data_IF_642491579799
#
_entry.id   IF_642491579799
#
_cell.length_a   1.000
_cell.length_b   1.000
_cell.length_c   1.000
_cell.angle_alpha   90.00
_cell.angle_beta   90.00
_cell.angle_gamma   90.00
#
_symmetry.space_group_name_H-M   'P 1'
#
loop_
_entity.id
_entity.type
_entity.pdbx_description
1 polymer ?
#
# COMPACT_ATOMS: atom_id res chain seq x y z
N UNK A 1 48.14 6.70 4.39
CA UNK A 1 48.34 5.83 5.28
C UNK A 1 48.48 6.60 7.07
N UNK A 2 47.52 5.95 7.65
CA UNK A 2 46.92 6.55 9.07
C UNK A 2 47.15 5.38 9.83
N UNK A 3 47.95 4.67 10.30
CA UNK A 3 47.80 3.74 11.15
C UNK A 3 48.38 3.92 12.48
N UNK A 4 47.31 4.70 13.71
CA UNK A 4 47.71 4.64 14.77
C UNK A 4 47.81 3.38 15.49
N UNK A 5 49.30 3.39 15.61
CA UNK A 5 50.31 2.49 16.71
C UNK A 5 49.40 2.70 18.08
N UNK A 6 48.96 1.52 18.72
CA UNK A 6 48.71 1.57 20.22
C UNK A 6 47.29 1.38 20.31
N UNK A 7 46.32 0.66 20.03
CA UNK A 7 45.38 -0.04 20.06
C UNK A 7 44.88 -0.83 21.83
N UNK A 8 45.05 -0.43 22.34
CA UNK A 8 44.97 -1.25 23.64
C UNK A 8 44.46 -2.86 23.20
N UNK A 9 45.21 -4.29 24.30
CA UNK A 9 44.92 -5.08 23.71
C UNK A 9 44.53 -5.72 25.22
N UNK A 10 43.33 -6.52 25.34
CA UNK A 10 42.96 -7.35 26.06
C UNK A 10 42.93 -8.80 26.05
N UNK A 11 43.23 -9.71 26.75
CA UNK A 11 42.61 -11.12 26.55
C UNK A 11 41.21 -11.37 27.29
N UNK A 12 40.52 -12.39 26.70
CA UNK A 12 39.51 -12.62 27.44
C UNK A 12 39.96 -13.74 28.58
N UNK A 13 39.47 -13.41 29.98
CA UNK A 13 39.95 -14.09 31.18
C UNK A 13 39.13 -16.30 31.15
N UNK A 14 38.42 -15.92 30.05
CA UNK A 14 37.43 -17.28 30.61
C UNK A 14 37.98 -18.32 28.90
N UNK A 15 38.44 -17.72 27.68
CA UNK A 15 38.66 -18.42 26.58
C UNK A 15 39.91 -18.17 26.29
N UNK A 16 40.50 -16.87 26.57
CA UNK A 16 41.83 -16.78 26.40
C UNK A 16 42.26 -15.44 24.36
N UNK A 17 41.10 -15.58 24.69
CA UNK A 17 40.93 -14.82 22.73
C UNK A 17 40.95 -13.11 23.26
N UNK A 18 41.55 -12.74 22.41
CA UNK A 18 42.02 -11.48 22.69
C UNK A 18 41.39 -10.06 21.75
N UNK A 19 40.85 -9.73 22.36
CA UNK A 19 40.52 -8.13 22.71
C UNK A 19 41.17 -7.04 22.21
N UNK A 20 40.41 -5.82 21.21
CA UNK A 20 40.90 -4.72 21.07
C UNK A 20 39.92 -3.75 21.23
N UNK A 21 41.07 -2.44 21.67
CA UNK A 21 39.49 -1.17 22.42
C UNK A 21 39.05 -0.79 21.12
N UNK A 22 37.47 -0.39 21.14
CA UNK A 22 36.62 -0.37 22.27
C UNK A 22 36.27 -1.93 23.04
N UNK A 23 36.54 -1.89 23.93
CA UNK A 23 36.64 -3.40 24.09
C UNK A 23 34.35 -3.77 24.67
N UNK A 24 34.01 -5.07 23.88
CA UNK A 24 32.61 -5.64 23.22
C UNK A 24 32.23 -5.68 25.21
N UNK A 25 30.66 -6.28 25.85
CA UNK A 25 30.67 -6.34 27.06
C UNK A 25 30.75 -7.70 26.87
N UNK A 26 30.27 -8.46 26.15
CA UNK A 26 30.47 -9.78 26.15
C UNK A 26 32.02 -10.22 24.84
N UNK A 27 32.72 -11.38 25.32
CA UNK A 27 33.77 -12.00 24.60
C UNK A 27 32.53 -12.21 23.35
N UNK A 28 33.36 -12.50 22.09
CA UNK A 28 33.00 -12.72 20.75
C UNK A 28 32.90 -14.44 20.59
N UNK A 29 33.82 -14.83 21.21
CA UNK A 29 34.07 -16.52 20.90
C UNK A 29 33.56 -17.28 22.02
N UNK A 30 33.44 -16.93 23.37
CA UNK A 30 32.50 -17.60 24.24
C UNK A 30 31.56 -17.21 24.94
N UNK A 31 31.23 -15.82 24.47
CA UNK A 31 29.78 -15.22 25.13
C UNK A 31 29.92 -14.83 26.70
N UNK A 32 31.20 -14.70 27.35
CA UNK A 32 31.09 -14.53 28.66
C UNK A 32 31.75 -13.14 28.99
N UNK A 33 30.91 -12.39 29.74
CA UNK A 33 30.95 -10.85 30.01
C UNK A 33 32.52 -10.77 30.29
N UNK A 34 33.04 -9.50 30.12
CA UNK A 34 34.08 -9.09 30.15
C UNK A 34 34.19 -8.11 31.71
N UNK A 35 34.77 -8.76 32.66
CA UNK A 35 35.38 -7.84 34.16
C UNK A 35 35.79 -6.38 33.36
N UNK A 36 35.25 -5.17 34.03
CA UNK A 36 35.36 -4.31 34.08
C UNK A 36 34.87 -3.17 32.85
N UNK A 37 34.00 -3.96 32.22
CA UNK A 37 33.17 -3.39 30.95
C UNK A 37 31.85 -2.97 31.15
N UNK A 38 31.64 -1.38 31.43
CA UNK A 38 30.27 -0.93 31.98
C UNK A 38 29.55 -0.95 30.71
N UNK A 39 28.35 -1.34 31.19
CA UNK A 39 27.24 -1.30 30.42
C UNK A 39 26.84 0.56 30.17
N UNK A 40 27.18 0.84 29.02
CA UNK A 40 26.18 2.37 28.78
C UNK A 40 25.28 2.27 29.41
N UNK A 41 24.85 3.00 30.53
CA UNK A 41 23.49 3.45 30.81
C UNK A 41 22.59 4.06 30.00
N UNK A 42 21.55 3.01 29.19
CA UNK A 42 20.73 3.51 28.64
C UNK A 42 20.08 5.03 28.90
N UNK A 43 20.55 6.14 28.15
CA UNK A 43 20.06 7.69 28.41
C UNK A 43 18.42 7.47 28.32
N UNK A 44 17.74 8.04 29.29
CA UNK A 44 16.24 8.06 29.26
C UNK A 44 16.12 8.76 28.08
N UNK A 45 14.78 8.40 27.46
CA UNK A 45 14.41 9.44 26.08
C UNK A 45 13.97 11.09 26.74
N UNK A 46 13.96 11.42 27.71
CA UNK A 46 14.14 12.30 28.67
C UNK A 46 15.47 13.72 28.69
N UNK A 47 16.27 12.64 28.87
CA UNK A 47 17.53 13.43 28.96
C UNK A 47 18.11 13.55 27.31
N UNK A 48 17.60 13.14 26.16
CA UNK A 48 17.77 12.77 24.95
C UNK A 48 17.19 13.92 24.22
N UNK A 49 16.41 14.51 24.80
CA UNK A 49 15.44 15.79 24.26
C UNK A 49 15.65 17.02 25.07
N UNK A 50 16.53 16.89 26.44
CA UNK A 50 17.10 18.28 26.86
C UNK A 50 18.33 18.55 26.30
N UNK A 51 19.36 17.55 25.36
CA UNK A 51 20.35 17.92 24.84
C UNK A 51 19.87 18.72 23.31
N UNK A 52 18.50 18.08 22.82
CA UNK A 52 18.29 18.18 21.17
C UNK A 52 17.22 19.94 22.10
N UNK A 53 17.10 20.13 22.51
CA UNK A 53 15.97 21.61 23.14
C UNK A 53 17.70 22.52 23.37
N UNK A 54 18.42 22.31 24.02
CA UNK A 54 19.63 23.48 24.40
C UNK A 54 20.20 23.34 22.77
N UNK A 55 20.56 22.78 21.84
CA UNK A 55 21.10 22.76 20.65
C UNK A 55 20.35 23.85 19.87
N UNK A 56 18.80 23.45 19.82
CA UNK A 56 18.08 24.33 19.06
C UNK A 56 18.04 25.85 19.00
N UNK A 57 17.80 26.21 20.96
CA UNK A 57 18.13 27.54 21.34
C UNK A 57 19.03 28.28 21.41
N UNK A 58 20.35 27.39 21.17
CA UNK A 58 22.07 27.54 20.30
C UNK A 58 22.03 28.43 19.33
N UNK A 59 21.21 27.92 18.29
CA UNK A 59 21.18 27.63 16.75
C UNK A 59 19.95 29.15 16.47
N UNK A 60 19.61 29.33 17.39
CA UNK A 60 18.34 30.15 17.23
C UNK A 60 19.04 31.71 17.79
N UNK A 61 19.60 31.93 18.79
CA UNK A 61 20.63 32.69 19.30
C UNK A 61 21.44 33.39 18.33
N UNK A 62 21.71 32.43 17.57
CA UNK A 62 23.33 32.41 16.67
C UNK A 62 22.62 32.97 14.91
N UNK A 63 20.93 33.36 14.73
CA UNK A 63 20.44 34.00 13.76
C UNK A 63 20.97 33.13 12.23
N UNK A 64 21.25 32.16 12.28
CA UNK A 64 21.14 31.18 11.07
C UNK A 64 20.04 30.95 10.35
N UNK A 65 18.95 30.91 11.10
CA UNK A 65 17.49 30.06 10.33
C UNK A 65 17.16 31.74 9.29
N UNK A 66 16.88 32.25 9.94
CA UNK A 66 16.17 33.48 9.14
C UNK A 66 17.17 34.03 7.92
N UNK A 67 18.13 33.66 7.63
CA UNK A 67 19.07 34.48 6.72
C UNK A 67 18.36 33.27 5.34
N UNK A 68 18.54 32.24 5.56
CA UNK A 68 17.51 31.25 5.18
C UNK A 68 16.65 31.31 4.25
N UNK A 69 15.59 31.94 4.50
CA UNK A 69 13.98 32.04 4.85
C UNK A 69 13.45 33.27 3.81
N UNK A 70 14.37 34.33 3.56
CA UNK A 70 14.30 35.75 2.67
C UNK A 70 14.51 34.92 1.37
N UNK A 71 15.52 34.20 1.12
CA UNK A 71 15.92 34.06 -0.37
C UNK A 71 14.92 33.20 -1.35
N UNK A 72 13.84 32.40 -0.52
CA UNK A 72 13.32 31.65 -1.62
C UNK A 72 11.97 32.12 -1.72
N UNK A 73 11.63 33.68 -0.92
CA UNK A 73 9.88 33.91 -1.27
C UNK A 73 10.28 35.06 -2.62
N UNK A 74 11.45 35.21 -3.33
CA UNK A 74 11.70 36.35 -4.51
C UNK A 74 11.58 35.68 -5.68
N UNK A 75 12.04 33.94 -5.62
CA UNK A 75 12.10 33.42 -7.06
C UNK A 75 10.56 32.71 -7.15
N UNK A 76 9.81 32.27 -6.45
CA UNK A 76 8.37 31.94 -6.80
C UNK A 76 7.35 32.69 -7.48
N UNK A 77 7.76 34.36 -7.74
CA UNK A 77 6.52 35.26 -7.73
C UNK A 77 6.69 35.32 -9.11
N UNK A 78 7.97 34.91 -10.06
CA UNK A 78 8.05 35.02 -11.76
C UNK A 78 7.40 33.83 -12.89
N UNK A 79 6.75 32.66 -12.35
CA UNK A 79 6.03 31.78 -12.71
C UNK A 79 4.58 31.93 -13.45
N UNK A 80 3.92 32.65 -12.81
CA UNK A 80 2.25 32.61 -12.95
C UNK A 80 1.90 33.28 -13.67
N UNK A 81 1.99 33.77 -15.20
CA UNK A 81 1.35 33.81 -16.09
C UNK A 81 1.23 33.49 -17.12
N UNK A 82 0.43 32.89 -17.32
CA UNK A 82 -0.31 32.40 -18.49
C UNK A 82 -1.62 31.66 -19.15
N UNK A 83 -2.60 31.70 -19.54
CA UNK A 83 -3.88 31.38 -19.19
C UNK A 83 -4.17 30.71 -20.54
N UNK A 84 -5.30 29.34 -20.52
CA UNK A 84 -5.61 28.99 -21.69
C UNK A 84 -7.21 29.46 -21.45
N UNK A 85 -7.45 29.54 -22.96
CA UNK A 85 -8.72 29.89 -23.23
C UNK A 85 -9.53 28.08 -23.93
N UNK A 86 -10.33 28.47 -23.59
CA UNK A 86 -11.37 27.23 -23.58
C UNK A 86 -12.35 27.78 -24.31
N UNK A 87 -12.98 27.14 -25.84
CA UNK A 87 -14.18 27.25 -26.51
C UNK A 87 -15.13 25.58 -26.59
N UNK A 88 -16.50 26.09 -26.42
CA UNK A 88 -17.19 25.46 -26.03
C UNK A 88 -17.40 24.98 -27.15
N UNK A 89 -18.36 23.25 -27.16
CA UNK A 89 -18.84 22.79 -28.26
C UNK A 89 -20.39 22.14 -28.25
N UNK A 90 -20.92 22.05 -28.94
CA UNK A 90 -22.66 22.01 -28.39
C UNK A 90 -23.38 20.92 -28.71
N UNK A 91 -24.26 19.84 -28.18
CA UNK A 91 -24.60 19.00 -27.63
C UNK A 91 -25.45 18.87 -29.08
N UNK A 92 -25.19 17.21 -29.47
CA UNK A 92 -26.57 16.48 -30.41
C UNK A 92 -26.12 15.26 -30.61
N UNK A 93 -26.49 13.88 -29.54
CA UNK A 93 -28.08 13.13 -30.18
C UNK A 93 -28.20 12.15 -29.55
N UNK A 94 -29.95 12.10 -29.43
CA UNK A 94 -30.51 10.98 -28.74
C UNK A 94 -30.55 9.50 -29.02
N UNK A 95 -30.34 8.79 -28.09
CA UNK A 95 -30.92 6.92 -28.66
C UNK A 95 -31.17 6.38 -27.11
N UNK A 96 -32.59 6.31 -27.57
CA UNK A 96 -33.66 5.99 -26.44
C UNK A 96 -33.72 4.50 -26.56
N UNK A 97 -33.03 3.86 -25.67
CA UNK A 97 -33.07 2.16 -24.71
C UNK A 97 -34.09 1.74 -24.28
N UNK A 98 -34.93 1.26 -24.65
CA UNK A 98 -36.12 0.59 -23.16
C UNK A 98 -35.34 -0.31 -22.86
N UNK A 99 -35.48 -0.77 -21.71
CA UNK A 99 -35.56 -1.50 -21.12
C UNK A 99 -36.55 -2.80 -20.38
N UNK A 100 -36.81 -4.11 -20.84
CA UNK A 100 -38.13 -4.91 -20.80
C UNK A 100 -37.84 -5.35 -19.42
N UNK A 101 -38.90 -4.99 -18.54
CA UNK A 101 -39.01 -5.60 -16.86
C UNK A 101 -38.89 -7.41 -16.41
N UNK A 102 -39.39 -7.53 -17.47
CA UNK A 102 -40.00 -9.38 -16.96
C UNK A 102 -38.37 -10.43 -17.02
N UNK A 103 -37.20 -9.85 -17.53
CA UNK A 103 -36.17 -11.43 -17.82
C UNK A 103 -35.57 -11.81 -16.30
N UNK A 104 -36.43 -11.09 -15.16
CA UNK A 104 -35.44 -11.32 -13.57
C UNK A 104 -36.16 -12.84 -12.98
N UNK A 105 -37.12 -13.16 -13.30
CA UNK A 105 -37.85 -14.45 -12.71
C UNK A 105 -37.71 -15.34 -13.16
N UNK A 106 -36.67 -16.20 -14.13
CA UNK A 106 -36.68 -17.37 -14.60
C UNK A 106 -35.28 -18.23 -14.40
N UNK A 107 -34.22 -17.59 -13.56
CA UNK A 107 -33.50 -18.79 -12.92
C UNK A 107 -32.72 -18.58 -11.26
N UNK A 108 -33.99 -18.91 -10.58
CA UNK A 108 -33.40 -19.04 -9.11
C UNK A 108 -34.16 -20.72 -9.38
N UNK A 109 -33.32 -21.33 -9.46
CA UNK A 109 -33.54 -22.97 -8.72
C UNK A 109 -32.46 -22.79 -7.93
N UNK A 110 -32.38 -23.43 -6.53
CA UNK A 110 -31.12 -23.65 -5.58
C UNK A 110 -31.40 -25.29 -6.02
N UNK A 111 -30.12 -25.60 -6.22
CA UNK A 111 -29.49 -26.99 -5.88
C UNK A 111 -28.98 -27.13 -5.04
N UNK A 112 -29.14 -28.09 -4.09
CA UNK A 112 -28.29 -28.44 -3.23
C UNK A 112 -27.23 -29.14 -3.43
N UNK A 113 -25.93 -28.63 -2.12
CA UNK A 113 -24.77 -28.53 -2.39
C UNK A 113 -24.14 -29.86 -2.10
N UNK A 114 -23.21 -30.65 -2.81
CA UNK A 114 -22.98 -32.06 -3.30
C UNK A 114 -21.53 -32.76 -1.72
N UNK A 115 -20.82 -31.78 -1.55
CA UNK A 115 -20.09 -31.62 -0.97
C UNK A 115 -19.91 -31.55 0.69
N UNK A 116 -20.38 -32.53 1.47
CA UNK A 116 -20.45 -32.68 1.99
C UNK A 116 -19.74 -33.99 2.55
N UNK A 117 -18.45 -34.42 2.27
CA UNK A 117 -17.56 -35.85 2.77
C UNK A 117 -17.52 -35.42 4.21
N UNK A 118 -18.35 -36.62 4.95
CA UNK A 118 -17.97 -37.07 6.45
C UNK A 118 -17.16 -37.95 6.42
N UNK A 119 -16.13 -37.45 6.81
CA UNK A 119 -14.71 -38.65 6.86
C UNK A 119 -15.28 -39.68 8.02
N UNK A 120 -15.28 -40.81 7.16
CA UNK A 120 -15.32 -42.09 8.10
C UNK A 120 -14.53 -42.60 8.08
N UNK A 121 -14.12 -43.29 9.45
CA UNK A 121 -12.89 -43.93 9.86
C UNK A 121 -12.21 -45.38 8.76
N UNK A 122 -11.05 -45.22 8.21
CA UNK A 122 -10.55 -46.55 7.58
C UNK A 122 -9.40 -47.37 9.47
N UNK A 123 -10.28 -48.30 9.93
CA UNK A 123 -9.21 -49.48 10.38
C UNK A 123 -9.37 -50.47 9.45
N UNK A 124 -7.84 -50.99 9.97
CA UNK A 124 -7.18 -52.42 9.43
C UNK A 124 -8.23 -53.28 8.60
N UNK A 125 -7.31 -53.93 7.52
CA UNK A 125 -7.32 -55.19 7.35
C UNK A 125 -6.00 -55.40 6.35
N UNK A 126 -5.13 -56.73 6.89
CA UNK A 126 -4.21 -57.31 6.57
C UNK A 126 -4.73 -58.40 6.02
N UNK A 127 -3.84 -59.70 5.13
CA UNK A 127 -3.94 -60.67 4.70
C UNK A 127 -5.02 -60.65 3.22
N UNK A 128 -4.03 -61.71 2.34
CA UNK A 128 -3.26 -62.43 2.53
C UNK A 128 -2.74 -62.79 0.43
N UNK A 129 -2.13 -63.18 0.16
CA UNK A 129 -1.89 -64.46 -1.26
C UNK A 129 -2.26 -63.41 -2.86
N UNK A 130 -1.37 -63.51 -3.62
CA UNK A 130 -0.46 -65.09 -4.10
C UNK A 130 -0.02 -64.52 -5.19
N UNK A 131 1.40 -65.11 -5.06
CA UNK A 131 2.48 -64.60 -6.18
C UNK A 131 2.29 -65.98 -7.63
N UNK A 132 1.47 -65.44 -8.70
CA UNK A 132 1.97 -65.93 -9.87
C UNK A 132 2.34 -65.51 -10.95
N UNK A 133 3.61 -65.55 -11.29
CA UNK A 133 4.47 -65.80 -12.51
C UNK A 133 3.80 -65.12 -13.96
N UNK A 134 5.17 -63.98 -13.95
CA UNK A 134 5.23 -63.79 -15.14
C UNK A 134 5.43 -64.38 -16.43
N UNK A 135 4.32 -64.90 -17.47
CA UNK A 135 4.19 -65.40 -18.86
C UNK A 135 4.48 -63.87 -20.02
N UNK A 136 5.85 -63.85 -20.43
CA UNK A 136 6.11 -63.37 -21.21
C UNK A 136 5.44 -64.36 -22.54
N UNK A 137 4.72 -63.79 -23.44
CA UNK A 137 3.82 -64.23 -24.50
C UNK A 137 4.70 -63.18 -25.36
N UNK A 138 5.80 -63.54 -25.99
CA UNK A 138 6.36 -62.88 -27.26
C UNK A 138 4.71 -63.38 -28.49
N UNK A 139 4.93 -62.08 -28.53
CA UNK A 139 3.67 -61.73 -30.45
C UNK A 139 4.13 -60.51 -30.65
N UNK A 140 4.41 -60.60 -31.75
CA UNK A 140 4.09 -59.50 -32.68
C UNK A 140 4.18 -57.84 -32.80
N UNK A 141 5.30 -57.51 -33.21
CA UNK A 141 5.61 -56.32 -33.66
C UNK A 141 4.30 -55.56 -34.24
N UNK A 142 3.64 -54.42 -33.92
CA UNK A 142 2.84 -53.37 -34.34
C UNK A 142 3.62 -52.04 -34.12
N UNK A 143 4.13 -51.57 -35.35
CA UNK A 143 4.24 -50.08 -35.46
C UNK A 143 3.17 -49.19 -34.80
N UNK A 144 3.84 -48.37 -33.44
CA UNK A 144 3.35 -47.20 -33.41
C UNK A 144 4.24 -46.66 -32.38
N UNK A 145 5.17 -45.99 -32.73
CA UNK A 145 6.40 -45.09 -32.25
C UNK A 145 4.84 -43.79 -32.07
N UNK A 146 4.26 -44.05 -31.16
CA UNK A 146 3.38 -42.41 -31.19
C UNK A 146 4.42 -41.70 -29.72
N UNK A 147 5.19 -41.05 -30.50
CA UNK A 147 6.00 -40.24 -29.78
C UNK A 147 4.93 -39.32 -29.79
N UNK A 148 4.64 -39.21 -28.01
CA UNK A 148 4.24 -37.73 -27.54
C UNK A 148 4.73 -36.97 -27.80
N UNK A 149 4.39 -35.80 -29.01
CA UNK A 149 4.84 -34.47 -29.59
C UNK A 149 4.49 -33.59 -28.20
N UNK A 150 5.29 -33.82 -27.10
CA UNK A 150 4.74 -32.73 -26.01
C UNK A 150 5.23 -31.21 -26.74
N UNK A 151 4.02 -30.69 -27.00
CA UNK A 151 4.16 -28.92 -27.17
C UNK A 151 4.76 -28.11 -26.48
N UNK A 152 5.94 -28.08 -26.92
CA UNK A 152 7.18 -27.22 -26.17
C UNK A 152 5.91 -26.15 -25.64
N UNK A 153 5.77 -25.98 -24.47
CA UNK A 153 5.19 -24.28 -24.15
C UNK A 153 5.90 -23.48 -24.98
N UNK A 154 5.63 -22.66 -25.49
CA UNK A 154 6.53 -21.58 -26.05
C UNK A 154 6.80 -21.06 -24.81
N UNK A 155 8.34 -20.77 -24.72
CA UNK A 155 8.84 -19.99 -23.91
C UNK A 155 8.57 -18.05 -24.16
N UNK A 156 7.60 -17.52 -23.71
CA UNK A 156 7.40 -16.22 -23.60
C UNK A 156 8.82 -15.74 -23.00
N UNK A 157 9.71 -14.70 -24.14
CA UNK A 157 10.79 -14.34 -23.66
C UNK A 157 10.29 -12.94 -23.20
N UNK A 158 10.60 -13.22 -21.71
CA UNK A 158 10.31 -11.74 -20.45
C UNK A 158 11.07 -10.37 -20.49
N UNK A 159 11.11 -9.32 -21.54
CA UNK A 159 11.39 -8.18 -21.53
C UNK A 159 11.34 -7.30 -19.75
N UNK A 160 12.20 -6.68 -19.33
CA UNK A 160 11.97 -5.67 -18.46
C UNK A 160 11.27 -4.22 -18.73
N UNK A 161 11.99 -3.95 -20.02
CA UNK A 161 12.23 -2.68 -20.25
C UNK A 161 10.76 -2.46 -21.66
N UNK A 162 9.91 -3.22 -21.25
CA UNK A 162 8.35 -3.43 -22.05
C UNK A 162 7.10 -2.55 -21.30
N UNK A 163 6.61 -1.65 -21.24
CA UNK A 163 5.98 -1.01 -20.98
C UNK A 163 4.97 -1.86 -20.14
N UNK A 164 4.65 -3.21 -20.87
CA UNK A 164 3.25 -4.21 -20.41
C UNK A 164 3.89 -5.48 -20.59
N UNK A 165 4.24 -6.22 -19.53
CA UNK A 165 4.52 -7.62 -19.33
C UNK A 165 3.64 -8.83 -19.41
N UNK A 166 3.41 -9.68 -19.96
CA UNK A 166 1.97 -10.58 -19.89
C UNK A 166 2.59 -11.30 -18.99
N UNK A 167 1.37 -12.07 -17.66
CA UNK A 167 2.27 -12.83 -17.22
C UNK A 167 1.17 -14.37 -17.12
N UNK A 168 1.11 -14.42 -18.56
CA UNK A 168 0.91 -16.31 -19.24
C UNK A 168 -1.10 -15.93 -19.08
N UNK A 169 -1.35 -15.69 -17.86
CA UNK A 169 -3.42 -15.79 -18.22
C UNK A 169 -3.37 -15.02 -18.73
N UNK A 170 -5.10 -14.95 -19.33
CA UNK A 170 -5.51 -13.38 -19.96
C UNK A 170 -5.67 -12.31 -19.16
N UNK A 171 -5.19 -11.51 -19.47
CA UNK A 171 -5.30 -10.20 -18.79
C UNK A 171 -4.45 -10.02 -17.66
N UNK A 172 -3.55 -10.69 -16.92
CA UNK A 172 -2.93 -10.52 -16.22
C UNK A 172 -1.35 -10.24 -17.31
N UNK A 173 -1.13 -9.34 -16.22
CA UNK A 173 0.39 -8.03 -16.53
C UNK A 173 0.49 -7.34 -15.32
N UNK A 174 2.00 -6.88 -15.86
CA UNK A 174 2.90 -5.97 -14.96
C UNK A 174 3.18 -5.00 -15.98
N UNK A 175 3.46 -3.22 -15.19
CA UNK A 175 3.69 -2.42 -16.35
C UNK A 175 4.94 -1.90 -15.28
N UNK A 176 4.79 -1.62 -13.90
CA UNK A 176 5.92 -1.47 -13.28
C UNK A 176 6.45 -2.21 -12.28
N UNK A 177 7.80 -2.24 -12.10
CA UNK A 177 8.64 -2.78 -10.18
C UNK A 177 8.91 -1.75 -10.31
N UNK A 178 9.28 -1.38 -8.64
CA UNK A 178 10.50 -0.54 -8.02
C UNK A 178 10.49 -0.51 -7.03
N UNK A 179 11.93 -0.14 -6.26
CA UNK A 179 12.31 0.16 -5.04
C UNK A 179 12.77 1.08 -5.03
N UNK A 180 12.94 1.96 -3.50
CA UNK A 180 13.21 2.89 -3.27
C UNK A 180 13.24 3.08 -1.69
N UNK A 181 13.97 3.71 -0.76
CA UNK A 181 14.83 3.66 0.49
C UNK A 181 13.11 4.76 1.20
N UNK A 182 13.59 4.51 2.46
CA UNK A 182 12.47 5.53 3.45
C UNK A 182 13.18 6.67 3.09
N UNK A 183 14.34 7.07 2.64
CA UNK A 183 15.37 7.59 2.75
C UNK A 183 14.78 8.90 1.31
N UNK A 184 14.10 7.96 0.42
CA UNK A 184 13.91 8.49 -0.79
C UNK A 184 14.66 8.29 -1.90
N UNK A 185 15.90 7.11 -1.06
CA UNK A 185 16.64 7.24 -2.51
C UNK A 185 16.34 5.73 -3.28
N UNK A 186 16.52 6.25 -4.72
CA UNK A 186 15.94 5.40 -5.56
C UNK A 186 17.01 3.54 -5.99
N UNK A 187 16.23 2.78 -5.49
CA UNK A 187 17.41 1.90 -5.77
C UNK A 187 17.30 0.77 -7.27
N UNK A 188 16.00 0.52 -7.39
CA UNK A 188 15.72 0.10 -8.78
C UNK A 188 14.25 0.49 -9.33
N UNK A 189 14.17 0.17 -10.55
CA UNK A 189 13.01 0.70 -11.31
C UNK A 189 13.06 -0.40 -12.50
N UNK A 190 11.69 -0.84 -12.95
CA UNK A 190 12.09 -1.38 -14.36
C UNK A 190 11.42 -0.69 -15.64
N UNK A 191 10.79 0.41 -15.38
CA UNK A 191 10.40 1.54 -16.43
C UNK A 191 10.26 3.16 -16.25
N UNK A 192 11.31 3.48 -16.68
CA UNK A 192 12.13 4.70 -16.54
C UNK A 192 10.41 5.59 -16.63
N UNK A 193 9.87 5.78 -17.70
CA UNK A 193 8.35 6.41 -17.61
C UNK A 193 7.77 6.30 -16.57
N UNK A 194 7.58 4.86 -15.81
CA UNK A 194 6.73 4.82 -14.69
C UNK A 194 7.52 5.04 -13.17
N UNK A 195 8.33 5.69 -13.43
CA UNK A 195 9.50 5.80 -12.12
C UNK A 195 8.84 6.83 -10.86
N UNK A 196 7.82 7.62 -11.42
CA UNK A 196 7.13 8.37 -10.57
C UNK A 196 5.94 7.90 -9.83
N UNK A 197 6.12 6.78 -9.93
CA UNK A 197 5.61 5.46 -8.51
C UNK A 197 6.40 5.55 -7.52
N UNK A 198 7.44 5.50 -7.47
CA UNK A 198 8.61 5.39 -6.10
C UNK A 198 7.85 6.85 -5.53
N UNK A 199 8.04 8.31 -5.89
CA UNK A 199 8.06 8.88 -4.96
C UNK A 199 6.47 8.82 -4.63
N UNK A 200 5.67 8.59 -5.56
CA UNK A 200 4.01 8.21 -5.36
C UNK A 200 3.93 7.85 -4.26
N UNK A 201 4.42 6.43 -3.94
CA UNK A 201 4.14 5.46 -2.92
C UNK A 201 4.79 6.08 -2.08
N UNK A 202 5.85 6.89 -2.16
CA UNK A 202 6.72 7.66 -0.61
C UNK A 202 5.50 8.46 -0.01
N UNK A 203 5.10 9.25 -1.08
CA UNK A 203 3.94 9.96 0.04
C UNK A 203 2.60 9.32 -0.10
N UNK A 204 2.30 8.81 -0.36
CA UNK A 204 1.42 7.77 -0.05
C UNK A 204 1.59 6.97 1.24
N UNK A 205 2.94 6.45 1.41
CA UNK A 205 2.91 5.87 2.88
C UNK A 205 3.08 6.66 3.89
N UNK A 206 3.46 7.71 3.66
CA UNK A 206 3.45 9.00 4.36
C UNK A 206 1.93 9.50 4.70
N UNK A 207 1.81 9.58 4.18
CA UNK A 207 -0.40 10.68 4.62
C UNK A 207 -0.85 9.47 4.96
N UNK A 208 -1.12 8.30 4.55
CA UNK A 208 -1.84 7.23 4.24
C UNK A 208 -1.58 6.60 5.82
N UNK A 209 -0.10 6.45 6.62
CA UNK A 209 0.38 5.86 7.55
C UNK A 209 0.01 7.62 8.74
N UNK A 210 0.15 8.08 8.19
CA UNK A 210 0.09 9.35 9.40
C UNK A 210 -1.47 9.93 9.31
N UNK A 211 -2.36 8.84 8.93
CA UNK A 211 -4.12 9.42 9.30
C UNK A 211 -4.65 8.10 9.55
N UNK A 212 -4.63 6.79 8.65
CA UNK A 212 -4.77 5.57 9.21
C UNK A 212 -4.21 4.45 10.25
N UNK A 213 -3.01 4.66 11.09
CA UNK A 213 -2.38 4.24 11.42
C UNK A 213 -1.88 2.90 10.68
N UNK A 214 -0.77 2.49 9.79
CA UNK A 214 -0.79 1.47 9.68
C UNK A 214 0.34 1.06 8.88
N UNK A 215 0.24 0.20 7.83
CA UNK A 215 1.53 -0.38 6.95
C UNK A 215 0.67 0.03 5.35
N UNK A 216 1.34 0.62 4.38
CA UNK A 216 0.39 0.96 3.13
C UNK A 216 0.07 -0.42 2.23
N UNK A 217 -0.52 -0.62 2.09
CA UNK A 217 -0.66 -2.32 1.23
C UNK A 217 -0.95 -1.56 -0.24
N UNK A 218 -2.08 -1.34 -0.84
CA UNK A 218 -2.52 -1.49 -1.89
C UNK A 218 -3.14 -0.17 -2.33
N UNK A 219 -3.30 0.28 -3.76
CA UNK A 219 -3.78 1.19 -3.95
C UNK A 219 -4.51 1.06 -5.97
N UNK A 220 -6.25 1.29 -5.49
CA UNK A 220 -6.80 1.01 -6.83
C UNK A 220 -7.34 1.90 -7.91
N UNK A 221 -6.09 1.68 -9.33
CA UNK A 221 -6.79 3.36 -9.81
C UNK A 221 -7.60 3.01 -10.95
N UNK A 222 -8.85 4.12 -11.16
CA UNK A 222 -9.47 3.78 -12.05
C UNK A 222 -9.61 4.81 -13.22
N UNK A 223 -9.66 4.92 -14.79
CA UNK A 223 -9.51 5.75 -15.60
C UNK A 223 -10.84 7.13 -15.59
N UNK A 224 -10.13 8.32 -15.71
CA UNK A 224 -10.85 9.16 -15.35
C UNK A 224 -12.24 9.43 -16.26
N UNK A 225 -12.24 8.72 -17.54
CA UNK A 225 -13.28 8.97 -18.12
C UNK A 225 -14.31 7.42 -18.15
N UNK A 226 -14.32 6.52 -17.48
CA UNK A 226 -15.19 5.12 -17.19
C UNK A 226 -14.27 4.63 -18.29
N UNK A 227 -13.57 4.62 -19.32
CA UNK A 227 -13.48 4.29 -20.56
C UNK A 227 -12.16 2.69 -20.30
N UNK A 228 -11.91 2.25 -19.42
CA UNK A 228 -10.62 1.50 -19.04
C UNK A 228 -11.11 0.42 -18.16
N UNK A 229 -9.88 -0.31 -18.04
CA UNK A 229 -9.53 -1.37 -16.95
C UNK A 229 -9.28 -0.28 -15.25
N UNK A 230 -9.74 -1.20 -14.39
CA UNK A 230 -8.95 -0.86 -13.08
C UNK A 230 -7.50 -1.75 -13.11
N UNK A 231 -6.94 -0.40 -11.95
CA UNK A 231 -5.26 -1.55 -12.24
C UNK A 231 -4.92 -1.26 -10.60
N UNK A 232 -4.53 -2.04 -10.20
CA UNK A 232 -3.74 -1.98 -8.71
C UNK A 232 -2.24 -1.73 -8.59
N UNK A 233 -2.03 -1.03 -7.44
CA UNK A 233 -0.73 -0.70 -7.59
C UNK A 233 -0.57 -1.36 -5.43
N UNK A 234 0.18 -2.45 -5.82
CA UNK A 234 0.38 -2.80 -4.74
C UNK A 234 1.67 -2.23 -3.85
N UNK A 235 1.86 -2.08 -2.68
CA UNK A 235 2.91 -2.00 -1.74
C UNK A 235 3.30 -2.64 -0.94
N UNK A 236 4.79 -2.48 -0.33
CA UNK A 236 5.50 -3.78 1.08
C UNK A 236 6.55 -2.77 1.50
N UNK A 237 5.72 -2.19 2.63
CA UNK A 237 6.78 -1.46 3.56
C UNK A 237 7.19 -2.71 4.49
N UNK A 238 8.81 -2.38 4.10
CA UNK A 238 9.65 -2.90 5.24
C UNK A 238 10.49 -2.02 5.76
N UNK A 239 11.56 -2.21 6.98
CA UNK A 239 12.15 -1.24 7.78
C UNK A 239 12.36 -0.27 7.28
N UNK A 240 13.45 -0.79 5.98
CA UNK A 240 14.47 0.76 4.78
C UNK A 240 14.07 0.86 3.77
N UNK A 241 12.79 0.31 3.29
CA UNK A 241 12.62 0.07 1.58
C UNK A 241 10.95 -0.04 1.69
N UNK A 242 10.30 0.28 0.80
CA UNK A 242 9.08 0.35 -0.25
C UNK A 242 9.97 -0.03 -1.56
N UNK A 243 8.49 -1.27 -1.57
CA UNK A 243 9.17 -1.80 -2.74
C UNK A 243 7.46 -1.75 -3.68
N UNK A 244 7.43 -1.25 -4.60
CA UNK A 244 6.11 -1.36 -5.46
C UNK A 244 6.04 -2.08 -6.53
N UNK A 245 5.14 -2.29 -6.89
CA UNK A 245 4.70 -3.24 -7.87
C UNK A 245 3.07 -2.70 -9.18
N UNK A 246 2.62 -2.35 -9.98
CA UNK A 246 1.74 -1.84 -10.78
C UNK A 246 1.37 -2.84 -11.82
N UNK A 247 0.12 -3.10 -11.88
CA UNK A 247 -0.53 -3.55 -12.86
C UNK A 247 -1.82 -4.51 -12.71
N UNK A 248 -1.97 -5.36 -13.48
CA UNK A 248 -2.78 -6.26 -13.19
C UNK A 248 -2.62 -7.93 -13.19
N UNK A 249 -3.02 -8.45 -11.71
CA UNK A 249 -2.89 -9.75 -11.06
C UNK A 249 -3.08 -10.37 -9.79
N UNK A 250 -3.47 -11.16 -9.31
CA UNK A 250 -4.25 -11.64 -8.13
C UNK A 250 -3.10 -11.38 -7.47
N UNK A 251 -3.92 -10.78 -5.80
CA UNK A 251 -3.53 -10.19 -4.40
C UNK A 251 -2.31 -11.67 -4.14
N UNK A 252 -2.94 -12.68 -4.01
CA UNK A 252 -1.97 -13.98 -4.16
C UNK A 252 -0.27 -13.52 -4.63
N UNK A 253 -0.96 -13.12 -5.93
CA UNK A 253 0.42 -13.32 -6.79
C UNK A 253 1.40 -12.21 -6.56
N UNK A 254 0.90 -11.03 -6.13
CA UNK A 254 1.58 -9.79 -6.21
C UNK A 254 1.95 -9.72 -4.58
N UNK A 255 1.47 -10.42 -3.82
CA UNK A 255 2.20 -10.50 -2.45
C UNK A 255 3.53 -11.14 -2.60
N UNK A 256 3.49 -12.96 -3.55
CA UNK A 256 4.75 -13.54 -3.73
C UNK A 256 5.67 -12.53 -4.56
N UNK A 257 5.03 -11.91 -5.43
CA UNK A 257 6.20 -10.97 -6.22
C UNK A 257 6.88 -9.78 -5.42
N UNK A 258 5.97 -9.36 -4.49
CA UNK A 258 6.57 -8.54 -3.31
C UNK A 258 8.03 -9.18 -2.42
N UNK A 259 7.58 -9.98 -1.87
CA UNK A 259 8.65 -10.99 -1.04
C UNK A 259 9.32 -11.42 -1.29
N UNK A 260 9.43 -11.92 -3.14
CA UNK A 260 10.30 -12.69 -3.93
C UNK A 260 11.49 -11.44 -4.05
N UNK A 261 10.86 -9.69 -4.49
CA UNK A 261 12.15 -8.75 -4.47
C UNK A 261 12.89 -8.13 -2.96
N UNK A 262 11.42 -8.64 -1.82
CA UNK A 262 12.39 -8.56 -0.94
C UNK A 262 13.19 -8.88 -0.58
N UNK A 263 13.42 -10.13 -0.46
CA UNK A 263 13.97 -11.45 -0.63
C UNK A 263 15.66 -11.00 -1.62
N UNK A 264 15.58 -10.83 -2.39
CA UNK A 264 16.67 -10.73 -3.54
C UNK A 264 17.62 -9.48 -3.21
N UNK A 265 17.10 -8.47 -2.37
CA UNK A 265 17.63 -7.48 -2.54
C UNK A 265 18.43 -6.85 -0.86
N UNK A 266 17.76 -8.02 -0.36
CA UNK A 266 18.60 -8.41 1.12
C UNK A 266 19.68 -9.64 0.96
N UNK A 267 19.66 -10.01 -0.32
CA UNK A 267 20.65 -11.26 -0.65
C UNK A 267 22.12 -10.08 -2.01
N UNK A 268 21.04 -9.11 -2.15
CA UNK A 268 22.41 -8.53 -3.14
C UNK A 268 23.34 -7.55 -2.16
N UNK A 269 22.38 -6.48 -1.20
CA UNK A 269 23.02 -6.05 -0.90
C UNK A 269 23.74 -6.45 0.59
N UNK A 270 23.41 -7.87 1.15
CA UNK A 270 24.06 -8.64 2.14
C UNK A 270 24.09 -8.45 3.18
N UNK A 271 22.87 -7.34 3.91
CA UNK A 271 22.99 -6.38 5.12
C UNK A 271 23.56 -5.19 5.75
N UNK A 272 24.05 -4.39 4.40
CA UNK A 272 24.88 -3.49 4.32
C UNK A 272 23.80 -2.33 4.69
N UNK A 273 24.47 -1.43 5.58
CA UNK A 273 23.67 -0.22 5.97
C UNK A 273 22.94 0.55 4.75
N UNK A 274 21.77 0.61 4.62
CA UNK A 274 20.76 1.12 3.58
C UNK A 274 21.00 2.90 3.48
N UNK A 275 21.61 3.45 4.94
CA UNK A 275 21.75 4.62 4.86
C UNK A 275 22.94 5.29 3.98
N UNK A 276 23.54 4.25 4.11
CA UNK A 276 24.97 4.34 3.50
C UNK A 276 25.53 3.67 2.41
N UNK A 277 25.03 3.80 1.67
CA UNK A 277 24.96 2.54 0.31
C UNK A 277 25.89 3.52 -0.79
N UNK A 278 26.85 2.71 -0.96
CA UNK A 278 27.73 3.33 -2.06
C UNK A 278 27.50 3.43 -3.65
N UNK A 279 27.91 4.58 -4.30
CA UNK A 279 27.79 4.22 -5.58
C UNK A 279 27.68 2.85 -6.30
N UNK A 280 28.62 2.10 -6.09
CA UNK A 280 29.14 0.95 -6.09
C UNK A 280 28.01 -0.61 -5.66
N UNK A 281 27.49 -0.30 -4.46
CA UNK A 281 26.42 -0.87 -4.28
C UNK A 281 25.06 -0.82 -5.54
N UNK A 282 24.99 0.24 -5.47
CA UNK A 282 23.49 0.60 -6.17
C UNK A 282 23.65 0.23 -7.28
N UNK A 283 25.31 0.55 -8.27
CA UNK A 283 25.50 -0.42 -9.49
C UNK A 283 25.40 -1.96 -9.63
N UNK A 284 25.74 -2.19 -8.23
CA UNK A 284 25.55 -3.88 -8.37
C UNK A 284 24.45 -4.22 -8.26
N UNK A 285 23.59 -3.39 -7.74
CA UNK A 285 21.96 -3.63 -7.63
C UNK A 285 21.34 -3.68 -9.03
N UNK A 286 21.41 -2.25 -9.82
CA UNK A 286 21.39 -2.32 -11.46
C UNK A 286 21.56 -3.36 -11.97
N UNK A 287 22.61 -4.05 -12.00
CA UNK A 287 23.36 -4.86 -12.98
C UNK A 287 22.53 -6.39 -12.61
N UNK A 288 22.79 -6.39 -11.13
CA UNK A 288 22.22 -8.00 -10.87
C UNK A 288 20.78 -8.16 -10.70
N UNK A 289 19.85 -7.28 -10.36
CA UNK A 289 18.56 -7.57 -9.84
C UNK A 289 17.41 -8.14 -10.86
N UNK A 290 17.92 -6.73 -12.08
CA UNK A 290 17.29 -7.54 -13.50
C UNK A 290 17.06 -8.94 -13.62
N UNK A 291 18.54 -9.37 -13.83
CA UNK A 291 18.49 -11.08 -14.05
C UNK A 291 17.15 -11.97 -13.58
N UNK A 292 18.17 -11.70 -12.13
CA UNK A 292 17.31 -12.50 -11.04
C UNK A 292 15.54 -12.30 -10.74
N UNK A 293 15.18 -10.64 -11.23
CA UNK A 293 13.57 -10.18 -11.34
C UNK A 293 12.88 -11.04 -12.46
N UNK A 294 13.83 -11.72 -13.87
CA UNK A 294 13.54 -12.21 -14.83
C UNK A 294 13.19 -13.50 -14.63
N UNK A 295 14.33 -14.21 -13.67
CA UNK A 295 13.86 -15.30 -13.27
C UNK A 295 13.01 -15.75 -12.50
N UNK A 296 12.20 -14.70 -11.64
CA UNK A 296 11.18 -15.01 -10.61
C UNK A 296 9.97 -15.11 -11.32
N UNK A 297 9.78 -13.61 -12.28
CA UNK A 297 8.47 -13.85 -13.60
C UNK A 297 8.59 -14.76 -14.07
N UNK A 298 9.71 -15.36 -14.77
CA UNK A 298 9.72 -17.08 -15.14
C UNK A 298 8.61 -17.88 -14.23
N UNK A 299 9.28 -17.96 -13.13
CA UNK A 299 8.66 -19.11 -12.13
C UNK A 299 7.37 -18.43 -11.72
N UNK A 300 6.65 -17.37 -11.54
CA UNK A 300 5.60 -16.72 -11.55
C UNK A 300 4.52 -17.14 -12.69
N UNK A 301 5.35 -17.19 -13.64
CA UNK A 301 4.36 -17.58 -15.19
C UNK A 301 4.13 -19.73 -14.87
N UNK A 302 5.41 -20.32 -14.63
CA UNK A 302 5.25 -21.78 -14.25
C UNK A 302 4.45 -21.51 -13.28
N UNK A 303 3.91 -20.65 -11.92
CA UNK A 303 2.85 -21.13 -10.98
C UNK A 303 1.84 -21.10 -11.06
N UNK A 304 1.46 -20.63 -12.12
CA UNK A 304 -0.29 -20.02 -12.63
C UNK A 304 -1.26 -21.23 -12.28
N UNK A 305 -0.69 -22.53 -12.16
CA UNK A 305 -1.83 -23.48 -11.81
C UNK A 305 -1.67 -23.86 -10.16
N UNK A 306 -0.94 -22.85 -9.22
CA UNK A 306 -1.01 -23.20 -8.16
C UNK A 306 -1.57 -22.34 -7.27
N UNK A 307 -1.76 -21.36 -7.87
CA UNK A 307 -2.50 -20.20 -7.43
C UNK A 307 -4.20 -20.37 -7.51
N UNK A 308 -4.99 -20.54 -6.46
CA UNK A 308 -6.32 -20.28 -6.54
C UNK A 308 -7.14 -18.96 -7.02
N UNK A 309 -7.70 -18.72 -7.90
CA UNK A 309 -8.62 -17.50 -8.00
C UNK A 309 -9.37 -17.22 -7.28
N UNK A 310 -9.46 -17.97 -5.94
CA UNK A 310 -10.62 -17.92 -5.16
C UNK A 310 -10.53 -16.63 -4.03
N UNK A 311 -11.12 -15.44 -4.25
CA UNK A 311 -10.76 -14.21 -3.23
C UNK A 311 -11.07 -15.13 -1.88
N UNK A 312 -10.61 -14.59 -0.73
CA UNK A 312 -10.92 -15.14 0.30
C UNK A 312 -11.87 -14.24 1.11
N UNK A 313 -12.89 -14.60 1.36
CA UNK A 313 -14.13 -13.95 1.96
C UNK A 313 -13.54 -13.15 3.04
N UNK A 314 -13.70 -12.09 3.29
CA UNK A 314 -13.09 -11.47 4.25
C UNK A 314 -14.25 -12.09 5.27
N UNK A 315 -13.52 -12.09 6.93
CA UNK A 315 -13.84 -12.40 8.26
C UNK A 315 -14.32 -11.45 8.42
N UNK A 316 -14.51 -10.23 8.51
CA UNK A 316 -14.98 -8.80 9.16
C UNK A 316 -16.47 -8.68 8.38
N UNK A 317 -17.52 -9.10 9.02
CA UNK A 317 -18.80 -8.43 8.12
C UNK A 317 -19.21 -6.87 8.71
N UNK A 318 -18.72 -5.95 9.07
CA UNK A 318 -18.88 -4.79 9.49
C UNK A 318 -17.72 -4.14 8.12
N UNK A 319 -18.55 -2.61 8.36
CA UNK A 319 -17.91 -1.69 7.59
C UNK A 319 -17.91 -0.41 8.72
N UNK A 320 -17.31 0.33 9.14
CA UNK A 320 -17.09 1.10 10.06
C UNK A 320 -16.62 2.82 9.31
N UNK A 321 -17.08 3.58 9.59
CA UNK A 321 -17.06 4.92 8.65
C UNK A 321 -16.17 6.16 9.97
N UNK A 322 -15.25 6.38 9.77
CA UNK A 322 -14.11 6.94 10.54
C UNK A 322 -14.49 8.89 10.46
N UNK A 323 -14.38 8.47 8.80
CA UNK A 323 -14.81 10.31 8.46
C UNK A 323 -15.00 10.36 7.21
N UNK A 324 -16.06 11.83 7.32
CA UNK A 324 -16.75 11.55 6.15
C UNK A 324 -16.45 12.84 5.24
N UNK A 325 -15.70 13.10 3.91
CA UNK A 325 -15.78 14.37 3.43
C UNK A 325 -16.41 14.85 2.29
N UNK A 326 -17.18 15.57 1.61
CA UNK A 326 -17.64 15.81 0.13
C UNK A 326 -16.64 17.72 -0.37
N UNK A 327 -16.59 17.30 -1.15
CA UNK A 327 -15.14 18.58 -2.22
C UNK A 327 -15.99 18.79 -3.34
N UNK A 328 -15.80 19.78 -3.59
CA UNK A 328 -16.35 20.39 -4.44
C UNK A 328 -14.95 20.48 -5.68
N UNK A 329 -14.44 20.27 -6.40
CA UNK A 329 -13.20 20.06 -7.21
C UNK A 329 -11.99 19.82 -6.02
N UNK A 330 -11.48 21.03 -5.33
CA UNK A 330 -10.65 21.57 -4.20
C UNK A 330 -10.80 22.37 -3.02
N UNK A 331 -12.54 22.74 -3.17
CA UNK A 331 -13.26 22.67 -1.93
C UNK A 331 -14.03 22.23 -1.14
N UNK A 332 -13.34 22.04 -0.17
CA UNK A 332 -13.58 21.24 1.33
C UNK A 332 -15.65 21.77 1.74
N UNK A 333 -17.06 21.15 1.08
CA UNK A 333 -17.77 21.58 1.56
C UNK A 333 -18.16 20.77 2.96
N UNK A 334 -18.07 19.52 3.18
CA UNK A 334 -18.42 18.95 4.40
C UNK A 334 -17.00 18.27 4.58
N UNK A 335 -16.48 18.23 6.17
CA UNK A 335 -15.74 17.84 6.78
C UNK A 335 -15.64 17.36 8.12
N UNK A 336 -16.08 15.38 8.72
CA UNK A 336 -16.84 15.37 9.48
C UNK A 336 -16.03 14.37 9.93
N UNK A 337 -15.66 13.92 11.43
CA UNK A 337 -14.59 13.11 11.85
C UNK A 337 -16.15 12.33 12.30
N UNK A 338 -16.17 10.72 12.24
CA UNK A 338 -17.46 10.29 12.97
C UNK A 338 -17.31 9.76 14.19
N UNK A 339 -15.99 9.61 14.16
CA UNK A 339 -15.24 8.21 15.51
C UNK A 339 -14.12 9.03 16.62
N UNK A 340 -13.95 8.84 17.51
CA UNK A 340 -12.97 9.67 18.71
C UNK A 340 -11.70 8.54 18.47
N UNK A 341 -11.83 7.31 17.88
CA UNK A 341 -11.04 6.53 17.57
C UNK A 341 -9.53 6.68 17.07
N UNK A 342 -9.95 7.61 15.75
CA UNK A 342 -8.80 8.59 14.97
C UNK A 342 -8.16 9.34 15.27
N UNK A 343 -6.32 8.53 15.50
CA UNK A 343 -5.27 9.55 16.04
C UNK A 343 -4.32 10.02 14.43
N UNK A 344 -4.77 11.09 14.87
CA UNK A 344 -4.17 12.40 13.66
C UNK A 344 -2.93 12.91 14.11
N UNK A 345 -2.31 12.53 13.27
CA UNK A 345 -0.43 13.28 13.34
C UNK A 345 -0.50 14.45 13.20
N UNK A 346 0.37 15.47 13.58
CA UNK A 346 0.42 17.06 13.19
C UNK A 346 -0.45 17.95 13.75
N UNK A 347 -1.28 17.61 14.97
CA UNK A 347 -2.38 18.63 15.79
C UNK A 347 -1.25 19.50 16.56
N UNK A 348 -1.53 20.82 16.39
CA UNK A 348 -0.16 21.43 17.58
C UNK A 348 -1.18 20.97 18.59
N UNK A 349 -0.02 21.15 19.85
CA UNK A 349 -0.10 20.37 21.15
C UNK A 349 -1.50 21.38 21.98
N UNK A 350 -2.49 21.00 23.02
CA UNK A 350 -3.64 21.72 23.13
C UNK A 350 -3.03 22.37 24.54
N UNK A 351 -3.24 23.78 24.37
CA UNK A 351 -2.62 24.73 25.35
C UNK A 351 -3.63 24.48 26.68
N UNK A 352 -2.96 23.59 27.89
CA UNK A 352 -3.95 23.54 29.03
C UNK A 352 -5.01 24.64 29.66
N UNK A 353 -4.10 25.60 29.02
CA UNK A 353 -4.87 27.26 29.77
C UNK A 353 -6.17 27.67 29.07
N UNK A 354 -6.75 27.04 28.06
CA UNK A 354 -7.54 27.37 27.01
C UNK A 354 -8.91 26.39 27.16
N UNK A 355 -9.76 27.09 27.58
CA UNK A 355 -11.36 26.49 28.01
C UNK A 355 -12.07 26.16 27.00
N UNK A 356 -12.61 24.67 26.95
CA UNK A 356 -14.06 24.22 25.66
C UNK A 356 -13.94 24.90 24.67
N UNK A 357 -13.40 26.15 24.14
CA UNK A 357 -13.24 26.59 22.76
C UNK A 357 -12.44 25.98 21.77
N UNK A 358 -11.29 25.25 22.74
CA UNK A 358 -10.19 24.44 22.13
C UNK A 358 -10.11 23.31 21.58
N UNK A 359 -11.18 22.84 22.09
CA UNK A 359 -11.86 21.28 21.89
C UNK A 359 -12.41 21.22 20.41
N UNK A 360 -13.55 22.07 19.83
CA UNK A 360 -14.50 22.57 18.63
C UNK A 360 -13.08 23.20 17.42
N UNK A 361 -12.45 23.77 18.14
CA UNK A 361 -11.43 24.12 17.37
C UNK A 361 -10.04 23.28 16.49
N UNK A 362 -9.89 22.30 17.89
CA UNK A 362 -9.06 21.50 17.16
C UNK A 362 -9.82 20.42 16.48
N UNK A 363 -11.01 20.22 17.12
CA UNK A 363 -11.58 18.73 16.05
C UNK A 363 -11.69 19.64 14.38
N UNK A 364 -12.24 20.80 14.20
CA UNK A 364 -12.36 21.64 13.13
C UNK A 364 -11.01 21.67 12.84
N UNK A 365 -9.70 21.74 12.98
CA UNK A 365 -8.24 21.85 12.79
C UNK A 365 -8.12 20.28 12.02
N UNK A 366 -8.80 19.31 12.49
CA UNK A 366 -8.45 17.83 12.45
C UNK A 366 -9.23 17.79 11.20
N UNK A 367 -10.73 18.01 11.14
CA UNK A 367 -11.25 17.80 10.07
C UNK A 367 -10.75 18.26 8.45
N UNK A 368 -10.22 19.54 8.75
CA UNK A 368 -9.52 20.48 7.89
C UNK A 368 -7.91 19.73 7.64
N UNK A 369 -7.15 19.32 8.38
CA UNK A 369 -6.20 18.69 7.95
C UNK A 369 -6.43 16.97 7.20
N UNK A 370 -7.40 16.27 8.13
CA UNK A 370 -7.48 15.32 7.05
C UNK A 370 -8.08 15.69 5.58
N UNK A 371 -8.87 16.19 5.68
CA UNK A 371 -9.46 17.03 4.33
C UNK A 371 -8.25 17.19 3.11
N UNK A 372 -7.35 18.02 4.16
CA UNK A 372 -6.16 18.27 2.96
C UNK A 372 -4.67 17.42 2.21
N UNK A 373 -4.92 16.39 3.87
CA UNK A 373 -4.07 15.25 3.46
C UNK A 373 -5.15 14.41 2.17
N UNK A 374 -6.02 14.16 2.17
CA UNK A 374 -6.73 13.58 1.60
C UNK A 374 -7.01 13.85 0.14
N UNK A 375 -7.24 15.12 -0.28
CA UNK A 375 -7.31 15.58 -1.48
C UNK A 375 -5.74 15.66 -1.66
N UNK A 376 -4.64 15.71 -1.29
CA UNK A 376 -3.34 16.07 -1.81
C UNK A 376 -2.94 14.77 -2.50
N UNK A 377 -3.16 13.26 -1.80
CA UNK A 377 -3.32 12.28 -2.13
C UNK A 377 -3.85 12.34 -3.30
N UNK A 378 -5.34 12.91 -3.63
CA UNK A 378 -5.88 12.19 -4.92
C UNK A 378 -5.29 13.13 -5.97
N UNK A 379 -4.78 13.97 -5.43
CA UNK A 379 -4.23 15.33 -6.75
C UNK A 379 -2.76 15.02 -6.91
N UNK A 380 -2.27 14.92 -6.41
CA UNK A 380 -1.05 13.69 -6.85
C UNK A 380 -1.27 12.41 -7.41
N UNK A 381 -1.87 11.66 -7.29
CA UNK A 381 -2.12 10.59 -7.50
C UNK A 381 -2.51 10.83 -9.59
N UNK A 382 -3.68 11.53 -9.47
CA UNK A 382 -4.22 11.96 -11.27
C UNK A 382 -3.44 12.73 -11.47
N UNK A 383 -2.63 13.61 -10.85
CA UNK A 383 -1.43 14.44 -11.58
C UNK A 383 -0.63 13.52 -12.13
N UNK A 384 0.05 12.20 -11.81
CA UNK A 384 0.78 11.57 -12.23
C UNK A 384 0.69 10.35 -13.07
N UNK A 385 -0.69 9.91 -12.64
CA UNK A 385 -1.25 8.40 -13.03
C UNK A 385 -2.10 8.92 -14.34
N UNK A 386 -2.78 10.20 -14.39
CA UNK A 386 -4.18 10.38 -15.23
C UNK A 386 -5.03 9.77 -14.75
N UNK A 387 -5.09 8.60 -13.74
CA UNK A 387 -6.44 7.91 -12.99
C UNK A 387 -6.42 8.32 -12.03
N UNK A 388 -8.07 8.26 -10.99
CA UNK A 388 -8.60 8.69 -9.76
C UNK A 388 -8.31 7.66 -9.11
N UNK A 389 -7.59 7.60 -7.60
CA UNK A 389 -7.18 6.54 -7.01
C UNK A 389 -8.71 5.90 -6.66
N UNK A 390 -9.53 4.84 -6.43
CA UNK A 390 -11.05 4.57 -6.00
C UNK A 390 -11.08 4.12 -4.20
N UNK A 391 -9.47 3.71 -4.11
CA UNK A 391 -9.09 3.38 -3.06
C UNK A 391 -7.59 3.21 -2.23
N UNK A 392 -7.43 3.42 -0.96
CA UNK A 392 -6.24 3.00 -1.05
C UNK A 392 -6.50 2.35 0.37
N UNK A 393 -5.24 1.18 0.39
CA UNK A 393 -5.59 0.72 1.94
C UNK A 393 -4.42 0.53 2.54
N UNK A 394 -4.30 0.38 3.93
CA UNK A 394 -3.10 0.11 4.91
C UNK A 394 -3.77 -1.19 6.04
N UNK A 395 -2.57 -1.37 6.38
CA UNK A 395 -2.70 -2.59 6.56
C UNK A 395 -2.54 -2.51 8.70
N UNK A 396 -3.54 -2.75 8.85
CA UNK A 396 -3.60 -2.97 10.58
C UNK A 396 -2.83 -4.17 11.22
N UNK A 397 -3.20 -5.35 10.68
CA UNK A 397 -3.29 -6.99 10.89
C UNK A 397 -3.38 -7.60 10.48
N UNK A 398 -3.79 -9.16 10.66
CA UNK A 398 -4.53 -9.91 10.07
C UNK A 398 -5.59 -9.74 9.12
N UNK A 399 -5.28 -9.70 8.25
CA UNK A 399 -7.04 -9.49 7.51
C UNK A 399 -7.83 -7.97 8.10
N UNK A 400 -7.30 -7.64 8.79
CA UNK A 400 -7.94 -6.06 9.55
C UNK A 400 -7.00 -4.92 8.34
N UNK A 401 -8.12 -3.80 7.96
CA UNK A 401 -7.56 -2.75 7.13
C UNK A 401 -8.56 -2.00 7.46
N UNK A 402 -7.54 -0.55 6.85
CA UNK A 402 -8.47 0.25 6.53
C UNK A 402 -7.98 1.10 5.43
N UNK A 403 -9.04 1.84 4.90
CA UNK A 403 -9.26 2.51 3.43
C UNK A 403 -9.54 3.72 3.32
N UNK A 404 -8.81 4.72 2.66
CA UNK A 404 -9.48 5.91 2.13
C UNK A 404 -9.65 5.47 1.26
N UNK A 405 -11.23 6.10 0.93
CA UNK A 405 -12.20 5.81 -0.57
C UNK A 405 -11.98 7.14 -0.94
N UNK A 406 -12.42 6.85 -2.50
CA UNK A 406 -12.77 8.27 -3.23
C UNK A 406 -14.15 8.01 -4.05
N UNK A 407 -14.73 8.20 -3.97
CA UNK A 407 -16.23 8.23 -4.81
C UNK A 407 -16.77 9.30 -6.00
N UNK A 408 -16.58 9.44 -6.70
CA UNK A 408 -17.19 11.06 -7.42
C UNK A 408 -18.79 10.98 -8.11
N UNK A 409 -19.15 11.86 -7.37
CA UNK A 409 -20.49 11.90 -7.45
C UNK A 409 -21.02 13.76 -8.25
N UNK A 410 -21.16 13.13 -9.26
CA UNK A 410 -21.18 14.81 -10.42
C UNK A 410 -19.91 15.28 -10.35
N UNK A 411 -19.85 16.57 -10.14
CA UNK A 411 -18.79 17.55 -10.15
C UNK A 411 -18.17 17.43 -8.50
N UNK A 412 -18.97 16.59 -7.51
CA UNK A 412 -18.31 16.59 -6.47
C UNK A 412 -17.87 15.20 -6.53
N UNK A 413 -16.85 15.29 -4.90
CA UNK A 413 -15.82 14.20 -4.62
C UNK A 413 -16.21 13.66 -3.40
N UNK A 414 -16.64 12.34 -2.99
CA UNK A 414 -16.82 11.69 -1.61
C UNK A 414 -15.50 11.07 -1.73
N UNK A 415 -15.22 11.48 0.14
CA UNK A 415 -14.21 11.31 0.43
C UNK A 415 -14.54 10.07 1.98
N UNK A 416 -14.39 8.91 2.04
CA UNK A 416 -14.12 8.40 3.20
C UNK A 416 -13.03 7.83 3.92
N UNK A 417 -12.73 8.04 5.36
CA UNK A 417 -11.74 6.77 6.27
C UNK A 417 -12.60 5.81 6.72
N UNK A 418 -12.07 4.41 6.18
CA UNK A 418 -13.28 3.39 6.50
C UNK A 418 -12.61 2.18 7.43
N UNK A 419 -13.03 1.65 8.12
CA UNK A 419 -12.53 0.16 8.52
C UNK A 419 -13.43 -1.01 8.53
N UNK A 420 -12.69 -2.66 8.36
CA UNK A 420 -13.46 -3.30 7.69
C UNK A 420 -13.22 -3.72 6.50
N UNK A 421 -14.63 -4.19 6.01
CA UNK A 421 -14.45 -4.78 5.06
C UNK A 421 -15.28 -4.24 3.96
N UNK A 422 -13.94 -3.79 2.59
CA UNK A 422 -14.50 -3.13 1.29
C UNK A 422 -16.00 -3.43 0.75
N UNK A 423 -15.94 -5.05 0.78
CA UNK A 423 -16.96 -5.24 -0.34
C UNK A 423 -18.85 -4.80 0.38
N UNK A 424 -18.46 -3.99 1.61
CA UNK A 424 -20.09 -3.17 2.03
C UNK A 424 -19.91 -2.08 1.50
N UNK A 425 -18.76 -1.56 0.83
CA UNK A 425 -18.78 0.33 0.63
C UNK A 425 -19.89 0.45 -0.35
N UNK A 426 -20.51 -0.30 -1.21
CA UNK A 426 -21.84 -0.04 -2.50
C UNK A 426 -22.66 0.75 -1.43
N UNK A 427 -23.11 -0.16 -0.42
CA UNK A 427 -24.27 -0.22 0.09
C UNK A 427 -24.79 1.44 1.12
N UNK A 428 -23.17 1.81 1.84
CA UNK A 428 -22.94 2.99 2.32
C UNK A 428 -23.03 4.25 1.00
N UNK A 429 -22.46 3.72 0.20
CA UNK A 429 -22.53 5.24 -1.08
C UNK A 429 -23.54 5.42 -1.76
N UNK A 430 -24.20 4.15 -1.77
CA UNK A 430 -25.95 4.48 -2.34
C UNK A 430 -26.44 4.98 -1.39
N UNK A 431 -26.56 4.81 -0.35
CA UNK A 431 -27.38 5.79 0.94
C UNK A 431 -26.75 7.23 0.91
N UNK A 432 -25.34 7.62 1.05
CA UNK A 432 -25.22 8.52 0.97
C UNK A 432 -25.47 9.55 -0.23
N UNK A 433 -25.41 8.77 -1.60
CA UNK A 433 -25.73 9.23 -2.70
C UNK A 433 -27.19 10.06 -2.78
N UNK A 434 -27.99 9.13 -2.37
CA UNK A 434 -29.41 9.21 -2.15
C UNK A 434 -29.95 10.94 -1.52
N UNK A 435 -28.77 11.13 -0.32
CA UNK A 435 -29.37 12.34 0.09
C UNK A 435 -28.18 13.59 -0.27
N UNK A 436 -27.53 13.24 -0.93
CA UNK A 436 -26.56 14.21 -1.44
C UNK A 436 -26.72 14.38 -3.17
N UNK A 437 -27.48 14.25 -3.69
CA UNK A 437 -27.97 13.60 -4.83
C UNK A 437 -28.73 15.45 -4.91
N UNK A 438 -29.54 16.17 -4.36
CA UNK A 438 -30.33 17.32 -4.41
C UNK A 438 -29.04 18.61 -4.23
N UNK A 439 -28.72 18.42 -3.40
CA UNK A 439 -27.07 19.43 -3.05
C UNK A 439 -26.24 19.57 -4.01
N UNK A 440 -26.22 18.14 -4.73
CA UNK A 440 -24.84 17.87 -5.37
C UNK A 440 -25.22 18.39 -7.09
N UNK A 441 -26.62 18.17 -7.37
CA UNK A 441 -26.79 18.95 -8.85
C UNK A 441 -26.08 20.28 -9.36
N UNK A 442 -25.94 20.95 -8.63
CA UNK A 442 -25.47 21.75 -8.96
C UNK A 442 -23.94 22.71 -8.44
N UNK A 443 -23.19 23.02 -9.12
CA UNK A 443 -21.75 23.99 -8.86
C UNK A 443 -22.04 24.71 -7.43
N UNK A 444 -20.95 24.48 -6.97
CA UNK A 444 -20.97 25.15 -5.38
C UNK A 444 -20.60 26.42 -5.73
N UNK A 445 -21.46 27.38 -4.89
CA UNK A 445 -22.04 28.84 -5.01
C UNK A 445 -21.40 29.47 -3.90
N UNK A 446 -20.37 28.75 -2.96
CA UNK A 446 -20.05 29.38 -1.78
C UNK A 446 -21.14 29.37 -0.58
N UNK A 447 -22.68 29.10 -1.02
CA UNK A 447 -23.65 28.74 0.19
C UNK A 447 -23.42 27.20 0.89
N UNK A 448 -23.35 27.56 2.21
CA UNK A 448 -23.38 25.85 2.76
C UNK A 448 -24.99 25.61 3.58
N UNK A 449 -25.18 26.69 3.52
CA UNK A 449 -26.90 26.37 4.47
C UNK A 449 -27.62 24.97 3.95
N UNK A 450 -27.79 24.61 2.51
CA UNK A 450 -28.26 23.35 1.75
C UNK A 450 -27.47 22.08 2.33
N UNK A 451 -26.08 22.09 2.59
CA UNK A 451 -24.88 21.12 2.85
C UNK A 451 -25.24 20.79 4.36
N UNK A 452 -25.43 22.34 5.00
CA UNK A 452 -25.43 21.93 6.63
C UNK A 452 -26.83 21.15 6.47
N UNK A 453 -27.81 21.43 5.59
CA UNK A 453 -29.26 20.41 6.23
C UNK A 453 -28.95 19.10 5.63
N UNK A 454 -28.17 18.55 5.28
CA UNK A 454 -27.94 17.48 4.81
C UNK A 454 -26.99 16.31 6.02
N UNK A 455 -25.77 17.21 6.15
CA UNK A 455 -24.74 17.13 7.03
C UNK A 455 -25.47 16.50 8.73
N UNK A 456 -26.21 16.94 8.98
CA UNK A 456 -26.58 16.17 10.46
C UNK A 456 -26.52 15.15 9.68
N UNK A 457 -27.96 14.25 8.73
CA UNK A 457 -28.82 13.29 8.78
C UNK A 457 -27.69 12.09 8.17
N UNK A 458 -26.66 13.10 7.40
CA UNK A 458 -25.54 11.86 6.95
C UNK A 458 -24.16 11.70 8.35
N UNK A 459 -24.32 12.76 9.37
CA UNK A 459 -23.30 11.90 10.49
C UNK A 459 -24.46 11.00 11.56
N UNK A 460 -25.65 11.44 11.83
CA UNK A 460 -26.22 10.63 12.54
C UNK A 460 -26.39 9.42 12.27
N UNK A 461 -26.46 8.80 10.67
CA UNK A 461 -26.41 7.70 10.19
C UNK A 461 -25.20 6.93 10.03
N UNK A 462 -24.02 8.02 9.88
CA UNK A 462 -23.08 7.22 10.16
C UNK A 462 -22.55 6.53 11.35
N UNK A 463 -23.12 7.26 12.80
CA UNK A 463 -22.60 6.82 13.68
C UNK A 463 -23.13 6.15 14.23
N UNK A 464 -24.66 5.55 13.88
CA UNK A 464 -25.92 4.76 13.93
C UNK A 464 -24.82 3.58 13.67
N UNK A 465 -24.40 3.60 12.32
CA UNK A 465 -23.94 2.55 11.62
C UNK A 465 -22.46 2.08 12.59
N UNK A 466 -21.48 3.19 12.98
CA UNK A 466 -20.41 2.99 14.19
C UNK A 466 -20.79 2.54 14.62
N UNK A 467 -21.84 2.57 15.68
CA UNK A 467 -22.07 2.47 17.23
C UNK A 467 -22.76 -0.02 16.83
N UNK A 468 -23.11 0.07 15.59
CA UNK A 468 -23.67 -1.35 15.49
C UNK A 468 -22.25 -1.68 14.88
N UNK A 469 -21.34 -1.56 14.34
CA UNK A 469 -20.12 -2.35 13.81
C UNK A 469 -19.42 -2.03 15.40
N UNK A 470 -18.98 -1.16 16.75
CA UNK A 470 -18.50 -2.01 17.96
C UNK A 470 -18.92 -2.79 18.65
N UNK A 471 -20.54 -3.13 18.55
CA UNK A 471 -20.97 -4.19 18.84
C UNK A 471 -21.00 -6.12 18.64
N UNK A 472 -20.23 -5.79 17.40
CA UNK A 472 -19.91 -7.35 16.75
C UNK A 472 -18.82 -7.76 16.68
#
# INVERSE_FOLDING_TARGET
MFFNDSLEKKKCSQCGYLLVAPFPVNCPKCNERIPGVEVPKKKTRRMLNREKSENVENKIFNGEIIKGQLKRKEEEKKVFENKPIFKTLDQSDKGKIELNPDDFSKNLKIQSNPDIVISEKIEKLAEDNEVTDMHISKDSASDSDTRIKVKLKERKEINLSNTKIELGKKDEYLKFMGIITKERTEIYYSNEKLKYFLELGSNLDYIATSILSGELDRMMLSPLDNGGYEEICYFLSDRDFLYVIYGNFPDMKAAWLLNNMKTLIKEILRGKDVKNLSKLDLYNVKQNFPSRVKFILNEYIKLQDVFTERKLKSLDNFLRVDYFGLSYQSIGVISKIITNELEIEGLPPIDPDNDSSSDFNQQEMAEALITAKVEAMAANTVANTQMMPNWISVKLGFQHYRFILFSKLGNYYISLLIEGNLDLQERILKKLNGWLEDVTQKPFTGVLEEFKKVQDGIVEYLKEQHANASFN
#
